data_IF_464738130988
#
_entry.id   IF_464738130988
#
_cell.length_a   1.000
_cell.length_b   1.000
_cell.length_c   1.000
_cell.angle_alpha   90.00
_cell.angle_beta   90.00
_cell.angle_gamma   90.00
#
_symmetry.space_group_name_H-M   'P 1'
#
loop_
_entity.id
_entity.type
_entity.pdbx_description
1 polymer ?
#
# COMPACT_ATOMS: atom_id res chain seq x y z
N UNK A 1 2.44 18.26 -8.57
CA UNK A 1 2.10 16.59 -7.60
C UNK A 1 3.15 16.77 -6.43
N UNK A 2 2.39 16.77 -5.25
CA UNK A 2 2.94 16.58 -4.27
C UNK A 2 2.80 15.20 -3.18
N UNK A 3 3.50 14.76 -2.91
CA UNK A 3 3.50 13.59 -1.75
C UNK A 3 3.57 13.89 -0.39
N UNK A 4 2.88 13.50 0.55
CA UNK A 4 3.12 14.44 1.73
C UNK A 4 2.25 13.40 2.74
N UNK A 5 2.82 13.78 4.15
CA UNK A 5 1.89 13.00 5.33
C UNK A 5 0.06 13.76 5.05
N UNK A 6 -0.57 12.80 4.98
CA UNK A 6 -2.11 13.32 5.38
C UNK A 6 -2.14 14.25 6.59
N UNK A 7 -3.45 14.87 6.54
CA UNK A 7 -3.79 15.66 7.78
C UNK A 7 -5.60 14.96 7.78
N UNK A 8 -6.15 15.52 9.30
CA UNK A 8 -7.47 15.24 9.40
C UNK A 8 -8.58 15.55 8.31
N UNK A 9 -8.25 16.77 7.17
CA UNK A 9 -8.85 17.38 6.12
C UNK A 9 -8.60 16.67 5.49
N UNK A 10 -7.96 15.55 4.74
CA UNK A 10 -7.71 14.98 3.95
C UNK A 10 -8.77 13.20 3.82
N UNK A 11 -9.05 13.70 4.79
CA UNK A 11 -9.92 12.02 5.26
C UNK A 11 -10.99 11.94 4.27
N UNK A 12 -11.85 13.01 4.05
CA UNK A 12 -12.92 12.47 3.00
C UNK A 12 -12.95 12.44 1.85
N UNK A 13 -11.87 13.22 1.20
CA UNK A 13 -10.60 12.39 -0.18
C UNK A 13 -10.29 11.38 0.00
N UNK A 14 -9.66 10.88 1.25
CA UNK A 14 -8.89 9.18 1.06
C UNK A 14 -9.99 8.14 1.02
N UNK A 15 -10.49 7.76 1.72
CA UNK A 15 -11.67 7.51 2.39
C UNK A 15 -12.02 6.78 1.06
N UNK A 16 -12.92 7.68 0.14
CA UNK A 16 -13.45 6.61 -1.13
C UNK A 16 -12.05 5.76 -1.92
N UNK A 17 -10.88 6.65 -1.64
CA UNK A 17 -10.56 6.20 -2.94
C UNK A 17 -9.22 4.48 -2.48
N UNK A 18 -9.43 4.80 -0.78
CA UNK A 18 -9.16 3.33 -0.27
C UNK A 18 -10.49 2.24 -0.64
N UNK A 19 -11.63 2.72 -0.18
CA UNK A 19 -12.99 1.81 -0.38
C UNK A 19 -13.24 1.21 -2.12
N UNK A 20 -12.84 1.87 -2.87
CA UNK A 20 -12.21 1.97 -4.24
C UNK A 20 -11.61 -0.01 -4.25
N UNK A 21 -10.25 0.09 -3.89
CA UNK A 21 -9.65 -0.71 -3.75
C UNK A 21 -9.88 -1.79 -2.90
N UNK A 22 -11.05 -1.45 -1.70
CA UNK A 22 -11.76 -3.11 -1.21
C UNK A 22 -12.32 -3.38 -1.91
N UNK A 23 -13.18 -2.54 -2.42
CA UNK A 23 -14.50 -3.03 -3.21
C UNK A 23 -14.56 -4.08 -4.32
N UNK A 24 -12.98 -3.67 -5.43
CA UNK A 24 -12.77 -4.43 -6.51
C UNK A 24 -12.27 -5.55 -5.36
N UNK A 25 -12.02 -6.18 -4.42
CA UNK A 25 -11.43 -7.35 -4.26
C UNK A 25 -10.31 -8.04 -5.10
N UNK A 26 -9.23 -7.51 -5.48
CA UNK A 26 -8.11 -8.34 -5.92
C UNK A 26 -6.78 -7.87 -5.76
N UNK A 27 -6.97 -6.85 -4.68
CA UNK A 27 -5.60 -6.19 -4.80
C UNK A 27 -5.30 -6.39 -2.55
N UNK A 28 -5.93 -5.80 -2.01
CA UNK A 28 -6.37 -5.73 -0.60
C UNK A 28 -7.01 -6.94 -0.23
N UNK A 29 -6.53 -7.54 1.16
CA UNK A 29 -7.04 -8.56 1.95
C UNK A 29 -7.94 -8.18 2.45
N UNK A 30 -8.05 -6.76 2.95
CA UNK A 30 -9.41 -5.90 4.12
C UNK A 30 -11.23 -6.49 2.87
N UNK A 31 -11.75 -6.83 3.26
CA UNK A 31 -13.20 -7.14 2.88
C UNK A 31 -13.84 -5.94 3.51
N UNK A 32 -14.04 -4.88 4.31
CA UNK A 32 -14.98 -4.04 4.97
C UNK A 32 -14.28 -2.89 4.53
N UNK A 33 -15.23 -1.61 4.14
CA UNK A 33 -14.73 -0.52 3.78
C UNK A 33 -14.80 0.20 4.84
N UNK A 34 -13.81 1.50 4.94
CA UNK A 34 -14.06 2.23 6.03
C UNK A 34 -15.11 3.55 5.81
N UNK A 35 -15.35 3.74 7.18
CA UNK A 35 -16.21 4.59 7.16
C UNK A 35 -15.67 6.15 7.71
N UNK A 36 -15.96 7.28 8.07
CA UNK A 36 -15.17 8.63 8.15
C UNK A 36 -14.47 8.36 9.75
N UNK A 37 -15.46 7.59 10.47
CA UNK A 37 -15.24 7.56 12.08
C UNK A 37 -13.79 6.16 12.01
N UNK A 38 -13.76 5.15 11.37
CA UNK A 38 -12.91 4.16 11.47
C UNK A 38 -11.94 4.45 10.56
N UNK A 39 -12.32 5.26 9.36
CA UNK A 39 -11.10 5.87 8.47
C UNK A 39 -10.08 6.60 9.80
N UNK A 40 -10.78 7.72 9.91
CA UNK A 40 -9.74 8.60 11.10
C UNK A 40 -8.81 7.81 11.48
N UNK A 41 -9.17 6.71 12.60
CA UNK A 41 -8.31 5.73 13.46
C UNK A 41 -7.59 5.16 12.64
N UNK A 42 -7.86 4.57 11.69
CA UNK A 42 -7.04 3.75 11.01
C UNK A 42 -5.65 4.57 10.29
N UNK A 43 -6.15 5.24 9.44
CA UNK A 43 -4.96 6.06 9.09
C UNK A 43 -4.70 6.82 9.92
N UNK A 44 -4.78 7.33 11.42
CA UNK A 44 -3.84 8.21 12.50
C UNK A 44 -3.16 6.66 12.76
N UNK A 45 -3.38 5.70 13.43
CA UNK A 45 -2.81 4.03 13.71
C UNK A 45 -1.21 3.46 12.96
N UNK A 46 -1.52 4.41 11.50
CA UNK A 46 -0.35 3.44 10.71
C UNK A 46 1.25 4.84 11.47
N UNK A 47 2.32 4.02 11.19
CA UNK A 47 3.15 4.51 11.42
C UNK A 47 3.83 5.62 10.59
N UNK A 48 3.16 5.48 9.52
CA UNK A 48 2.90 7.03 8.41
C UNK A 48 1.77 6.85 7.68
N UNK A 49 0.85 7.74 7.49
CA UNK A 49 0.10 7.38 6.05
C UNK A 49 0.71 9.24 5.25
N UNK A 50 0.92 8.67 3.91
CA UNK A 50 0.64 9.41 2.85
C UNK A 50 0.35 9.37 1.68
N UNK A 51 0.22 11.07 1.31
CA UNK A 51 -1.18 10.99 0.49
C UNK A 51 -0.12 11.73 -0.82
N UNK A 52 -1.09 11.64 -1.69
CA UNK A 52 -0.42 12.25 -3.57
C UNK A 52 -1.44 13.29 -3.45
N UNK A 53 -0.71 14.49 -3.21
CA UNK A 53 -1.35 15.77 -3.46
C UNK A 53 -1.85 16.85 -4.91
N UNK A 54 -2.47 17.03 -5.95
CA UNK A 54 -2.48 17.63 -7.07
C UNK A 54 -3.30 18.82 -6.82
N UNK A 55 -2.78 20.07 -6.53
CA UNK A 55 -3.18 20.98 -5.86
C UNK A 55 -4.67 20.90 -5.78
N UNK A 56 -4.51 19.95 -4.23
CA UNK A 56 -5.47 20.19 -3.51
C UNK A 56 -6.72 19.23 -3.80
N UNK A 57 -6.14 18.58 -4.75
CA UNK A 57 -7.05 17.07 -5.02
C UNK A 57 -6.18 15.75 -4.20
N UNK A 58 -6.81 14.99 -4.00
CA UNK A 58 -6.05 13.51 -3.07
C UNK A 58 -6.32 12.85 -4.35
N UNK A 59 -5.54 12.20 -4.72
CA UNK A 59 -5.46 11.16 -6.29
C UNK A 59 -4.82 9.69 -5.72
N UNK A 60 -4.26 9.35 -4.64
CA UNK A 60 -3.57 8.48 -4.37
C UNK A 60 -2.71 8.63 -2.60
N UNK A 61 -3.48 7.94 -2.19
CA UNK A 61 -2.17 7.53 -0.78
C UNK A 61 -1.32 6.14 -0.72
N UNK A 62 -0.75 6.20 0.68
CA UNK A 62 -0.30 4.99 1.23
C UNK A 62 -0.26 4.69 2.84
N UNK A 63 -0.47 3.79 3.36
CA UNK A 63 -0.10 3.15 4.86
C UNK A 63 1.28 2.89 4.75
N UNK A 64 1.85 2.70 5.97
CA UNK A 64 3.16 2.03 6.71
C UNK A 64 2.73 1.99 7.39
N UNK A 65 3.57 0.61 8.18
CA UNK A 65 3.43 0.36 9.26
C UNK A 65 3.98 -1.03 9.48
N UNK A 66 4.42 -1.40 10.70
CA UNK A 66 5.06 -2.76 11.06
C UNK A 66 4.76 -3.97 10.67
N UNK A 67 5.78 -4.58 10.11
CA UNK A 67 4.92 -6.02 9.46
C UNK A 67 4.76 -7.07 10.79
N UNK A 68 5.52 -6.59 11.83
CA UNK A 68 5.94 -7.79 13.01
C UNK A 68 6.14 -7.22 14.10
N UNK A 69 6.45 -7.93 15.33
CA UNK A 69 6.97 -7.71 16.47
C UNK A 69 8.48 -8.33 16.95
N UNK A 70 8.56 -7.06 18.05
CA UNK A 70 9.68 -7.33 18.89
C UNK A 70 11.33 -7.10 18.05
N UNK A 71 11.72 -8.48 18.05
CA UNK A 71 13.33 -8.84 16.90
C UNK A 71 12.52 -8.24 15.83
N UNK A 72 11.47 -8.71 15.29
CA UNK A 72 11.49 -8.39 13.70
C UNK A 72 10.68 -7.26 13.58
N UNK A 73 10.76 -6.17 14.75
CA UNK A 73 9.50 -5.18 14.37
C UNK A 73 10.08 -4.04 13.39
N UNK A 74 11.71 -4.42 13.17
CA UNK A 74 12.02 -3.36 11.91
C UNK A 74 11.77 -3.88 10.38
N UNK A 75 10.76 -4.73 10.47
CA UNK A 75 10.38 -4.93 9.20
C UNK A 75 8.79 -4.47 9.02
N UNK A 76 8.86 -3.60 8.20
CA UNK A 76 7.58 -2.67 7.71
C UNK A 76 7.14 -3.56 6.43
N UNK A 77 5.34 -2.94 6.64
CA UNK A 77 4.49 -3.41 5.27
C UNK A 77 4.22 -2.21 4.70
N UNK A 78 3.46 -2.05 3.49
CA UNK A 78 3.14 -0.91 3.07
C UNK A 78 1.94 -1.19 1.96
N UNK A 79 0.62 -0.93 2.44
CA UNK A 79 -0.69 -0.88 0.77
C UNK A 79 -0.81 0.49 0.36
N UNK A 80 -0.91 0.48 -0.69
CA UNK A 80 -0.71 1.63 -2.29
C UNK A 80 -2.52 2.11 -2.79
N UNK A 81 -2.97 3.04 -2.53
CA UNK A 81 -4.28 3.34 -3.32
C UNK A 81 -4.27 4.60 -4.15
N UNK A 82 -4.30 4.19 -5.70
CA UNK A 82 -4.33 5.40 -6.13
C UNK A 82 -6.14 5.50 -7.01
N UNK A 83 -6.39 6.26 -7.07
CA UNK A 83 -7.56 6.90 -7.60
C UNK A 83 -7.56 6.58 -9.12
N UNK A 84 -9.00 5.86 -9.71
CA UNK A 84 -9.39 4.97 -10.96
C UNK A 84 -9.26 6.46 -12.19
N UNK A 85 -9.45 7.53 -11.44
CA UNK A 85 -9.65 8.74 -12.14
C UNK A 85 -8.17 8.81 -12.96
N UNK A 86 -7.35 8.61 -12.25
CA UNK A 86 -5.86 8.99 -12.62
C UNK A 86 -4.97 7.81 -12.66
N UNK A 87 -5.15 6.58 -12.94
CA UNK A 87 -4.62 5.14 -13.25
C UNK A 87 -3.57 5.44 -14.57
N UNK A 88 -2.55 5.35 -15.05
CA UNK A 88 -1.39 5.26 -15.81
C UNK A 88 -0.87 6.38 -15.58
N UNK A 89 -0.68 7.44 -14.51
CA UNK A 89 0.22 8.53 -14.62
C UNK A 89 1.43 8.38 -13.99
N UNK A 90 1.52 7.26 -13.40
CA UNK A 90 2.77 6.71 -12.68
C UNK A 90 2.60 7.31 -11.02
N UNK A 91 1.68 7.21 -10.35
CA UNK A 91 1.33 8.03 -9.61
C UNK A 91 1.65 6.31 -8.69
N UNK A 92 1.62 5.68 -8.71
CA UNK A 92 1.75 4.72 -7.89
C UNK A 92 3.22 3.98 -7.65
N UNK A 93 3.70 4.54 -8.39
CA UNK A 93 5.41 4.41 -8.30
C UNK A 93 5.72 5.87 -7.75
N UNK A 94 5.13 6.87 -7.84
CA UNK A 94 5.62 7.66 -7.11
C UNK A 94 5.61 7.78 -5.18
N UNK A 95 4.14 7.26 -5.03
CA UNK A 95 4.11 6.63 -3.75
C UNK A 95 5.01 5.71 -2.71
N UNK A 96 5.39 4.54 -4.20
CA UNK A 96 5.87 3.43 -3.16
C UNK A 96 7.33 4.02 -3.31
N UNK A 97 8.17 4.99 -3.67
CA UNK A 97 9.55 5.47 -3.52
C UNK A 97 9.19 6.31 -2.81
N UNK A 98 8.23 7.11 -2.23
CA UNK A 98 8.06 8.06 -1.21
C UNK A 98 7.77 7.25 -0.02
N UNK A 99 7.12 6.31 0.04
CA UNK A 99 7.10 4.89 1.06
C UNK A 99 8.76 4.42 1.50
N UNK A 100 9.69 3.83 0.34
CA UNK A 100 10.67 3.58 0.75
C UNK A 100 11.57 4.48 1.56
N UNK A 101 11.56 5.84 1.27
CA UNK A 101 12.23 6.48 1.92
C UNK A 101 12.05 7.16 3.20
N UNK A 102 10.35 7.30 3.36
CA UNK A 102 9.86 7.75 4.77
C UNK A 102 9.99 6.39 5.49
N UNK A 103 10.18 5.20 4.78
CA UNK A 103 10.48 4.01 5.95
C UNK A 103 11.77 3.75 6.21
N UNK A 104 12.78 4.23 5.54
CA UNK A 104 14.25 4.13 6.00
C UNK A 104 14.27 5.71 6.94
N UNK A 105 13.76 6.70 6.73
CA UNK A 105 13.67 7.92 8.05
C UNK A 105 13.08 7.24 9.32
N UNK A 106 11.90 6.15 9.30
CA UNK A 106 11.47 6.16 10.28
C UNK A 106 12.46 5.08 10.98
N UNK A 107 13.41 4.68 10.29
CA UNK A 107 14.03 3.58 11.25
C UNK A 107 13.91 1.94 10.74
N UNK A 108 13.45 2.04 9.84
CA UNK A 108 12.60 0.24 9.16
C UNK A 108 13.74 -0.01 8.31
N UNK A 109 13.97 -1.55 8.47
CA UNK A 109 15.54 -1.79 7.24
C UNK A 109 15.16 -3.04 6.25
N UNK A 110 13.70 -3.17 6.71
CA UNK A 110 13.17 -4.02 5.15
C UNK A 110 11.35 -3.59 5.02
N UNK A 111 11.27 -3.09 4.08
CA UNK A 111 9.58 -3.03 3.38
C UNK A 111 9.12 -4.52 3.22
N UNK A 112 8.50 -5.10 3.59
CA UNK A 112 7.68 -6.33 2.78
C UNK A 112 6.19 -6.52 2.51
N UNK A 113 6.21 -6.88 1.13
CA UNK A 113 4.71 -7.26 0.82
C UNK A 113 4.45 -8.66 1.06
N UNK A 114 3.42 -8.93 1.43
CA UNK A 114 2.64 -9.75 2.02
C UNK A 114 2.09 -10.77 1.35
N UNK A 115 0.83 -10.44 0.37
CA UNK A 115 0.21 -10.84 -0.19
C UNK A 115 -0.27 -10.29 -1.97
N UNK A 116 0.91 -9.60 -2.81
CA UNK A 116 1.06 -9.25 -3.83
C UNK A 116 0.23 -10.80 -4.74
N UNK A 117 -1.05 -10.33 -5.12
CA UNK A 117 -2.00 -11.40 -6.06
C UNK A 117 -0.62 -11.88 -7.18
N UNK A 118 -0.89 -13.06 -7.52
CA UNK A 118 0.41 -13.38 -8.79
C UNK A 118 -0.68 -13.33 -9.99
N UNK A 119 -1.27 -12.76 -10.83
CA UNK A 119 -1.86 -12.15 -11.51
C UNK A 119 -2.01 -10.47 -11.94
N UNK A 120 -1.20 -9.89 -10.68
CA UNK A 120 -1.45 -8.40 -10.58
C UNK A 120 -0.31 -8.29 -11.49
N UNK A 121 0.39 -8.41 -12.61
CA UNK A 121 1.32 -7.95 -13.24
C UNK A 121 1.71 -6.47 -13.56
N UNK A 122 0.97 -6.11 -13.39
CA UNK A 122 1.22 -4.42 -13.44
C UNK A 122 1.70 -3.79 -11.98
N UNK A 123 1.35 -4.14 -10.82
CA UNK A 123 2.08 -4.23 -10.16
C UNK A 123 3.82 -4.88 -9.38
N UNK A 124 3.57 -6.29 -9.95
CA UNK A 124 4.47 -7.18 -9.90
C UNK A 124 5.47 -6.56 -10.51
N UNK A 125 4.95 -6.10 -11.92
CA UNK A 125 6.36 -5.32 -12.48
C UNK A 125 6.83 -3.59 -12.40
N UNK A 126 6.02 -3.31 -11.15
CA UNK A 126 6.46 -2.17 -10.65
C UNK A 126 7.38 -2.02 -9.55
N UNK A 127 6.89 -3.38 -9.11
CA UNK A 127 7.90 -4.19 -7.71
C UNK A 127 9.10 -4.31 -8.08
N UNK A 128 9.46 -4.94 -9.12
CA UNK A 128 10.30 -5.70 -9.71
C UNK A 128 11.30 -4.52 -10.22
N UNK A 129 10.93 -3.76 -10.98
CA UNK A 129 11.58 -2.69 -11.89
C UNK A 129 12.18 -1.39 -10.70
N UNK A 130 11.77 -1.78 -9.18
CA UNK A 130 11.91 -0.64 -8.23
C UNK A 130 12.77 -1.29 -7.30
N UNK A 131 13.28 -2.28 -7.42
CA UNK A 131 14.45 -3.28 -6.94
C UNK A 131 14.19 -4.07 -5.84
N UNK A 132 12.31 -4.39 -5.53
CA UNK A 132 12.08 -5.49 -4.76
C UNK A 132 12.27 -6.98 -5.50
N UNK A 133 12.12 -7.91 -4.66
CA UNK A 133 12.71 -8.77 -4.79
C UNK A 133 11.44 -10.09 -4.46
N UNK A 134 11.17 -10.86 -4.79
CA UNK A 134 10.57 -12.56 -4.96
C UNK A 134 10.18 -12.97 -4.04
N UNK A 135 9.84 -13.40 -2.88
CA UNK A 135 10.63 -14.20 -2.04
C UNK A 135 9.63 -15.82 -1.94
N UNK A 136 9.11 -16.05 -3.10
CA UNK A 136 8.65 -17.15 -3.53
C UNK A 136 6.91 -16.88 -3.72
N UNK A 137 6.54 -18.05 -3.96
CA UNK A 137 4.69 -17.60 -4.24
C UNK A 137 4.13 -18.98 -3.40
N UNK A 138 2.95 -18.40 -3.05
CA UNK A 138 2.01 -19.14 -1.92
C UNK A 138 0.84 -19.63 -2.68
N UNK A 139 0.63 -20.85 -3.13
CA UNK A 139 -0.60 -21.31 -3.90
C UNK A 139 -2.24 -20.57 -3.21
N UNK A 140 -2.70 -19.96 -3.44
CA UNK A 140 -4.23 -20.04 -3.20
C UNK A 140 -4.46 -19.02 -2.05
N UNK A 141 -3.30 -18.27 -1.94
CA UNK A 141 -3.22 -17.29 -0.86
C UNK A 141 -3.85 -16.39 -0.89
N UNK A 142 -5.02 -16.01 -1.56
CA UNK A 142 -5.83 -15.27 -1.85
C UNK A 142 -7.27 -15.16 -2.61
N UNK A 143 -8.31 -15.25 -1.76
CA UNK A 143 -9.75 -15.10 -1.73
C UNK A 143 -9.98 -14.05 -3.15
N UNK A 144 -10.40 -14.04 -4.27
CA UNK A 144 -10.51 -12.92 -5.22
C UNK A 144 -12.05 -12.86 -4.36
N UNK A 145 -12.58 -11.52 -5.02
CA UNK A 145 -14.10 -11.52 -4.81
C UNK A 145 -15.01 -11.70 -5.35
N UNK A 146 -14.53 -12.98 -6.66
CA UNK A 146 -15.95 -13.86 -6.90
C UNK A 146 -15.37 -15.12 -6.55
N UNK A 147 -14.98 -15.20 -5.38
CA UNK A 147 -14.81 -17.00 -4.79
C UNK A 147 -14.11 -17.30 -4.77
N UNK A 148 -12.85 -17.07 -6.22
CA UNK A 148 -11.61 -18.24 -6.67
C UNK A 148 -10.81 -17.27 -5.75
N UNK A 149 -9.89 -18.80 -6.00
CA UNK A 149 -8.43 -18.50 -4.68
C UNK A 149 -7.40 -18.47 -6.04
N UNK A 150 -6.65 -17.48 -5.81
CA UNK A 150 -5.26 -17.24 -6.70
C UNK A 150 -3.67 -17.01 -5.48
N UNK A 151 -2.73 -17.50 -6.45
CA UNK A 151 -1.50 -17.65 -5.92
C UNK A 151 -0.97 -15.79 -5.37
N UNK A 152 -0.33 -16.06 -4.33
CA UNK A 152 0.05 -14.37 -3.60
C UNK A 152 1.65 -14.90 -3.92
N UNK A 153 2.36 -13.60 -4.35
CA UNK A 153 3.86 -13.23 -4.29
C UNK A 153 4.14 -12.36 -3.44
N UNK A 154 5.06 -13.37 -2.07
CA UNK A 154 5.55 -12.06 -1.00
C UNK A 154 6.90 -11.38 -1.44
N UNK A 155 6.99 -10.26 -1.58
CA UNK A 155 8.19 -9.69 -1.63
C UNK A 155 8.66 -9.09 -1.00
N UNK A 156 10.25 -8.29 -0.83
CA UNK A 156 10.82 -7.80 0.12
C UNK A 156 12.05 -6.91 -0.56
N UNK A 157 12.50 -5.41 -0.24
CA UNK A 157 13.27 -4.54 -0.28
C UNK A 157 14.13 -3.83 0.96
N UNK A 158 15.18 -4.13 0.75
CA UNK A 158 16.24 -3.68 2.16
C UNK A 158 16.22 -2.15 2.02
N UNK A 159 15.90 -1.83 3.13
CA UNK A 159 16.05 0.28 3.24
C UNK A 159 17.24 0.56 3.30
N UNK A 160 18.32 -0.32 4.35
CA UNK A 160 20.26 0.38 4.53
C UNK A 160 20.77 -0.30 3.53
N UNK A 161 21.68 0.72 3.42
CA UNK A 161 22.69 0.59 2.50
C UNK A 161 23.60 -0.42 2.56
#
# INVERSE_FOLDING_TARGET
MLIREHTHADLEQMIPIWNEIVEEGIAFPQEECLNAESGKVFFASQSYTGVADEDGKIVGLYILHPNNVGRCGHICNASYAVSSSVRGQHIGEKLVLDCLQKAKELGFRVLQFNAVVESNIHARHLYERLGFIQLGTIPGGFRMKDGHYENICPYYHTLND
#
